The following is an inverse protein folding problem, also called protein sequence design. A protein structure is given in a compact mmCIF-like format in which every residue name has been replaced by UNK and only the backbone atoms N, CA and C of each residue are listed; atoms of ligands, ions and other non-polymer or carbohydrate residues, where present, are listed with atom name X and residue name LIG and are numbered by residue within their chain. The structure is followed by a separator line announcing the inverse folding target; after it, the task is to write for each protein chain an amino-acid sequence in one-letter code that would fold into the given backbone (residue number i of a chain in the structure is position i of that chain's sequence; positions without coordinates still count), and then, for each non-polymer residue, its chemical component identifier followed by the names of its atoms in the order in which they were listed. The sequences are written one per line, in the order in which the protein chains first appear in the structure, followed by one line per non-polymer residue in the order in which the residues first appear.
data_IF_281889656228
#
_entry.id   IF_281889656228
#
_cell.length_a   1.000
_cell.length_b   1.000
_cell.length_c   1.000
_cell.angle_alpha   90.00
_cell.angle_beta   90.00
_cell.angle_gamma   90.00
#
_symmetry.space_group_name_H-M   'P 1'
#
loop_
_entity.id
_entity.type
_entity.pdbx_description
1 polymer ?
#
# COMPACT_ATOMS: atom_id res chain seq x y z
N UNK A 1 11.10 6.18 26.44
CA UNK A 1 12.45 5.12 26.08
C UNK A 1 11.31 3.96 26.28
N UNK A 2 11.21 3.50 27.56
CA UNK A 2 10.99 2.12 27.53
C UNK A 2 9.77 1.34 27.30
N UNK A 3 8.89 2.00 26.44
CA UNK A 3 7.79 1.23 25.81
C UNK A 3 8.89 1.23 24.22
N UNK A 4 10.09 1.76 23.75
CA UNK A 4 10.69 1.23 22.63
C UNK A 4 11.51 0.33 22.59
N UNK A 5 11.55 -0.33 23.82
CA UNK A 5 12.49 -1.09 24.26
C UNK A 5 11.34 -2.45 23.80
N UNK A 6 10.31 -2.56 24.39
CA UNK A 6 9.54 -3.59 24.97
C UNK A 6 9.14 -3.79 23.18
N UNK A 7 8.98 -2.78 22.63
CA UNK A 7 8.31 -3.33 21.16
C UNK A 7 9.25 -3.90 20.38
N UNK A 8 10.72 -3.10 20.67
CA UNK A 8 11.85 -4.21 20.11
C UNK A 8 11.97 -5.54 20.06
N UNK A 9 11.90 -5.58 21.81
CA UNK A 9 11.95 -7.11 22.24
C UNK A 9 10.81 -7.92 21.74
N UNK A 10 9.69 -7.16 21.28
CA UNK A 10 8.36 -8.30 21.04
C UNK A 10 8.76 -8.68 19.54
N UNK A 11 9.12 -7.52 18.91
CA UNK A 11 9.81 -7.68 17.50
C UNK A 11 10.40 -8.90 17.26
N UNK A 12 11.45 -8.82 18.32
CA UNK A 12 13.02 -9.56 18.00
C UNK A 12 12.52 -11.39 18.72
N UNK A 13 11.76 -11.07 19.41
CA UNK A 13 10.65 -12.28 19.68
C UNK A 13 9.98 -13.47 18.92
N UNK A 14 9.33 -12.10 17.66
CA UNK A 14 8.36 -12.89 16.63
C UNK A 14 9.43 -12.99 15.53
N UNK A 15 10.59 -12.65 15.43
CA UNK A 15 11.10 -12.74 14.44
C UNK A 15 12.40 -14.20 14.53
N UNK A 16 12.17 -15.08 15.55
CA UNK A 16 12.88 -15.63 15.87
C UNK A 16 11.78 -17.48 16.03
N UNK A 17 10.70 -16.86 15.67
CA UNK A 17 9.58 -18.35 15.68
C UNK A 17 9.30 -17.88 14.20
N UNK A 18 9.59 -18.43 13.28
CA UNK A 18 9.48 -19.08 12.25
C UNK A 18 9.43 -20.64 11.97
N UNK A 19 7.98 -21.20 12.18
CA UNK A 19 8.22 -22.21 11.87
C UNK A 19 7.63 -22.64 10.11
N UNK A 20 8.94 -23.31 9.97
CA UNK A 20 9.00 -23.86 8.79
C UNK A 20 8.46 -24.84 8.31
N UNK A 21 7.28 -25.18 9.04
CA UNK A 21 6.82 -26.95 9.00
C UNK A 21 5.66 -27.71 8.65
N UNK A 22 4.75 -26.28 8.95
CA UNK A 22 3.02 -26.21 9.01
C UNK A 22 2.53 -25.29 8.03
N UNK A 23 3.14 -25.27 6.54
CA UNK A 23 2.61 -24.09 5.55
C UNK A 23 1.12 -24.68 5.41
N UNK A 24 1.05 -25.76 5.11
CA UNK A 24 -0.23 -25.84 3.74
C UNK A 24 -1.76 -25.32 4.88
N UNK A 25 -1.82 -26.03 5.91
CA UNK A 25 -3.25 -26.19 6.19
C UNK A 25 -3.43 -24.75 7.25
N UNK A 26 -2.44 -24.08 7.72
CA UNK A 26 -2.43 -23.00 8.02
C UNK A 26 -3.17 -21.39 7.14
N UNK A 27 -2.32 -21.46 5.85
CA UNK A 27 -2.53 -20.26 4.98
C UNK A 27 -4.09 -20.77 4.48
N UNK A 28 -4.77 -21.87 4.64
CA UNK A 28 -6.38 -21.68 4.22
C UNK A 28 -7.26 -20.97 5.35
N UNK A 29 -6.93 -21.16 6.36
CA UNK A 29 -7.49 -20.27 7.72
C UNK A 29 -6.75 -19.01 7.28
N UNK A 30 -5.93 -18.26 7.20
CA UNK A 30 -5.30 -16.99 6.76
C UNK A 30 -6.14 -16.56 5.79
N UNK A 31 -6.67 -17.20 4.62
CA UNK A 31 -6.98 -16.86 3.79
C UNK A 31 -8.42 -16.46 3.39
N UNK A 32 -9.33 -17.47 4.77
CA UNK A 32 -11.12 -17.11 4.66
C UNK A 32 -11.02 -15.91 6.03
N UNK A 33 -9.72 -15.56 6.79
CA UNK A 33 -9.48 -14.28 7.49
C UNK A 33 -10.05 -13.02 6.61
N UNK A 34 -8.38 -13.17 5.55
CA UNK A 34 -8.35 -12.01 5.00
C UNK A 34 -9.59 -11.77 3.68
N UNK A 35 -10.27 -12.43 3.40
CA UNK A 35 -11.65 -12.59 2.58
C UNK A 35 -12.44 -12.19 3.24
N UNK A 36 -13.34 -12.32 4.31
CA UNK A 36 -14.26 -12.24 5.56
C UNK A 36 -13.79 -10.59 5.62
N UNK A 37 -12.49 -9.78 6.34
CA UNK A 37 -12.29 -8.96 6.63
C UNK A 37 -12.24 -7.81 5.02
N UNK A 38 -11.89 -8.23 4.06
CA UNK A 38 -11.95 -7.71 2.73
C UNK A 38 -12.94 -7.41 2.45
N UNK A 39 -14.53 -8.61 2.60
CA UNK A 39 -15.65 -7.99 1.88
C UNK A 39 -16.32 -7.07 3.25
N UNK A 40 -16.05 -6.87 4.29
CA UNK A 40 -16.37 -5.81 6.07
C UNK A 40 -15.45 -4.52 5.24
N UNK A 41 -14.52 -4.63 4.97
CA UNK A 41 -13.90 -3.41 4.66
C UNK A 41 -14.52 -2.84 2.73
N UNK A 42 -14.99 -3.85 2.21
CA UNK A 42 -16.11 -3.42 0.93
C UNK A 42 -17.19 -2.92 1.28
N UNK A 43 -17.92 -3.50 1.90
CA UNK A 43 -19.10 -3.10 2.32
C UNK A 43 -19.10 -1.45 3.19
N UNK A 44 -18.18 -1.80 3.86
CA UNK A 44 -17.57 0.25 4.46
C UNK A 44 -17.03 0.93 3.03
N UNK A 45 -16.57 0.19 2.30
CA UNK A 45 -16.49 1.31 1.04
C UNK A 45 -17.70 1.66 0.43
N UNK A 46 -18.49 1.02 -0.03
CA UNK A 46 -19.55 1.13 -0.82
C UNK A 46 -20.21 1.81 0.46
N UNK A 47 -20.64 1.89 1.65
CA UNK A 47 -21.74 2.38 2.41
C UNK A 47 -21.57 3.63 2.76
N UNK A 48 -19.96 4.06 2.89
CA UNK A 48 -19.70 4.90 3.52
C UNK A 48 -18.77 5.82 2.72
N UNK A 49 -17.65 5.23 2.40
CA UNK A 49 -16.58 5.76 1.79
C UNK A 49 -16.88 6.58 -0.04
N UNK A 50 -17.36 5.70 -0.25
CA UNK A 50 -18.12 5.78 -1.38
C UNK A 50 -19.35 7.07 -1.48
N UNK A 51 -20.09 7.46 -1.04
CA UNK A 51 -21.10 8.28 -1.15
C UNK A 51 -20.17 9.83 -0.35
N UNK A 52 -19.46 9.53 0.52
CA UNK A 52 -18.80 10.67 0.90
C UNK A 52 -17.81 11.23 0.01
N UNK A 53 -16.86 10.34 -0.65
CA UNK A 53 -16.03 10.42 -2.03
C UNK A 53 -16.68 11.38 -2.84
N UNK A 54 -18.03 10.83 -3.51
CA UNK A 54 -18.76 11.44 -4.31
C UNK A 54 -19.06 13.02 -4.42
N UNK A 55 -19.45 12.90 -2.56
CA UNK A 55 -19.55 14.55 -1.91
C UNK A 55 -18.02 15.21 -2.29
N UNK A 56 -16.85 14.90 -1.67
CA UNK A 56 -15.84 15.17 -1.72
C UNK A 56 -15.50 15.60 -3.19
N UNK A 57 -16.13 14.89 -4.12
CA UNK A 57 -15.31 15.06 -5.76
C UNK A 57 -15.73 16.49 -5.93
N UNK A 58 -16.72 17.11 -5.55
CA UNK A 58 -17.77 18.06 -5.89
C UNK A 58 -16.78 19.17 -5.73
N UNK A 59 -15.82 18.87 -5.00
CA UNK A 59 -14.29 20.14 -5.14
C UNK A 59 -13.87 20.15 -6.26
N UNK A 60 -13.37 21.48 -6.37
CA UNK A 60 -12.24 22.12 -7.89
C UNK A 60 -11.41 20.88 -7.57
N UNK A 61 -10.77 20.13 -8.59
CA UNK A 61 -9.48 19.81 -8.71
C UNK A 61 -8.18 19.87 -7.60
N UNK A 62 -8.23 21.37 -7.60
CA UNK A 62 -6.82 21.89 -7.65
C UNK A 62 -6.56 21.74 -5.52
N UNK A 63 -8.13 21.78 -4.95
CA UNK A 63 -8.27 21.55 -3.58
C UNK A 63 -7.73 20.26 -3.13
N UNK A 64 -8.64 18.82 -3.85
CA UNK A 64 -8.17 17.71 -3.74
C UNK A 64 -6.67 18.02 -4.21
N UNK A 65 -6.48 18.14 -4.97
CA UNK A 65 -4.87 17.68 -5.24
C UNK A 65 -3.80 18.65 -3.69
N UNK A 66 -4.28 19.73 -3.71
CA UNK A 66 -3.78 20.35 -2.65
C UNK A 66 -3.53 19.74 -1.29
N UNK A 67 -4.85 19.19 -0.80
CA UNK A 67 -4.96 18.49 0.23
C UNK A 67 -3.70 17.45 0.32
N UNK A 68 -3.82 16.45 -0.92
CA UNK A 68 -2.85 15.53 -1.44
C UNK A 68 -1.48 15.84 -0.86
N UNK A 69 -1.05 16.74 -1.59
CA UNK A 69 0.54 17.07 -1.74
C UNK A 69 0.70 17.70 -0.49
N UNK A 70 -0.39 18.51 0.02
CA UNK A 70 0.23 18.91 1.71
C UNK A 70 0.76 17.97 2.79
N UNK A 71 -0.38 16.77 2.51
CA UNK A 71 -0.41 15.20 3.48
C UNK A 71 0.91 14.64 2.69
N UNK A 72 1.43 14.56 1.60
CA UNK A 72 2.83 14.46 1.04
C UNK A 72 3.92 14.70 1.07
N UNK A 73 3.83 16.02 1.55
CA UNK A 73 4.61 17.11 1.78
C UNK A 73 5.30 16.75 3.60
N UNK A 74 3.73 16.34 4.53
CA UNK A 74 4.30 16.29 5.54
C UNK A 74 4.79 14.46 6.17
N UNK A 75 4.76 14.07 4.91
CA UNK A 75 5.77 12.33 5.39
C UNK A 75 7.52 12.70 4.48
N UNK A 76 7.52 13.96 3.83
CA UNK A 76 9.26 13.63 3.27
C UNK A 76 9.73 13.86 4.19
N UNK A 77 9.89 14.03 5.66
CA UNK A 77 10.92 13.88 6.71
C UNK A 77 10.82 12.35 7.22
N UNK A 78 9.82 11.32 6.48
CA UNK A 78 9.84 10.11 7.08
C UNK A 78 10.44 9.06 5.66
N UNK A 79 10.19 10.14 4.78
CA UNK A 79 10.93 9.49 3.80
C UNK A 79 12.39 9.76 3.34
N UNK A 80 13.21 11.14 3.95
CA UNK A 80 14.30 11.43 4.24
C UNK A 80 14.95 9.85 5.10
N UNK A 81 14.09 9.77 6.43
CA UNK A 81 14.58 8.97 7.42
C UNK A 81 14.96 7.61 6.47
N UNK A 82 13.82 7.14 5.94
CA UNK A 82 13.96 5.79 5.45
C UNK A 82 15.22 5.76 4.15
N UNK A 83 15.35 7.04 3.69
CA UNK A 83 16.65 6.79 2.41
C UNK A 83 17.66 6.86 3.38
N UNK A 84 17.67 7.70 4.37
CA UNK A 84 19.30 7.39 4.90
C UNK A 84 19.72 6.22 5.99
N UNK A 85 18.57 5.66 6.37
CA UNK A 85 18.80 4.28 6.62
C UNK A 85 19.02 3.23 5.76
N UNK A 86 18.66 3.15 4.40
CA UNK A 86 18.63 2.31 4.02
C UNK A 86 20.25 2.38 2.74
N UNK A 87 20.80 3.40 3.04
CA UNK A 87 21.89 4.05 2.65
C UNK A 87 21.95 5.19 1.18
N UNK A 88 20.52 5.47 0.95
CA UNK A 88 20.54 6.07 -0.24
C UNK A 88 20.15 7.41 -0.34
N UNK A 89 21.38 8.48 0.15
CA UNK A 89 21.64 9.49 0.40
C UNK A 89 21.55 10.42 -0.73
N UNK A 90 21.80 10.31 -1.53
CA UNK A 90 21.11 11.28 -2.90
C UNK A 90 19.50 11.52 -2.82
N UNK A 91 19.07 9.98 -2.87
CA UNK A 91 16.98 10.33 -2.29
C UNK A 91 17.09 11.18 -1.00
N UNK A 92 17.63 10.82 -0.23
CA UNK A 92 17.18 11.53 1.17
C UNK A 92 17.21 12.93 0.92
N UNK A 93 18.65 13.44 0.43
CA UNK A 93 18.53 14.81 0.09
C UNK A 93 17.84 15.42 -0.95
N UNK A 94 17.27 14.60 -1.73
CA UNK A 94 16.04 15.50 -1.81
C UNK A 94 14.68 15.22 -1.63
N UNK A 95 14.65 14.11 -1.34
CA UNK A 95 13.10 14.43 0.11
C UNK A 95 13.63 15.80 0.65
N UNK A 96 14.61 15.90 1.46
CA UNK A 96 14.94 17.55 2.33
C UNK A 96 14.29 18.65 1.31
N UNK A 97 14.99 18.62 0.09
CA UNK A 97 15.01 19.49 -0.99
C UNK A 97 13.34 19.53 -1.03
N UNK A 98 12.96 18.78 -1.60
CA UNK A 98 11.49 18.50 -1.61
C UNK A 98 10.65 19.50 -0.44
N UNK A 99 10.70 18.82 0.88
CA UNK A 99 10.59 19.36 2.19
C UNK A 99 10.56 21.03 1.99
N UNK A 100 11.55 21.75 1.43
CA UNK A 100 11.90 22.78 1.64
C UNK A 100 11.13 24.10 0.79
N UNK A 101 11.26 22.81 -0.25
CA UNK A 101 10.55 24.13 -1.66
C UNK A 101 9.01 23.90 -1.59
N UNK A 102 8.61 22.93 -1.37
CA UNK A 102 7.08 23.05 -1.24
C UNK A 102 6.63 23.22 0.25
N UNK A 103 7.21 23.40 1.20
CA UNK A 103 7.02 24.67 2.53
C UNK A 103 6.73 25.57 2.50
N UNK A 104 8.16 26.28 1.62
CA UNK A 104 8.02 27.84 0.98
C UNK A 104 7.58 28.40 0.43
N UNK A 105 7.99 27.76 -1.30
CA UNK A 105 7.33 28.45 -2.47
C UNK A 105 6.13 27.78 -2.81
N UNK A 106 5.96 26.30 -2.55
CA UNK A 106 4.34 26.05 -2.71
C UNK A 106 3.99 26.03 -1.28
N UNK A 107 3.49 26.69 -0.47
CA UNK A 107 2.94 27.28 0.48
C UNK A 107 2.31 26.26 1.30
N UNK A 108 3.48 25.62 2.20
CA UNK A 108 3.20 24.32 2.92
C UNK A 108 2.97 23.12 2.86
N UNK A 109 3.52 22.92 0.78
CA UNK A 109 3.06 22.23 0.12
C UNK A 109 1.50 21.92 -0.92
N UNK A 110 0.46 22.85 -0.54
CA UNK A 110 -0.17 22.60 -1.66
C UNK A 110 0.15 22.55 -2.89
N UNK A 111 1.23 23.75 -3.11
CA UNK A 111 1.43 23.68 -4.97
C UNK A 111 2.90 22.57 -4.38
N UNK A 112 2.94 21.35 -5.50
CA UNK A 112 4.28 20.56 -5.54
C UNK A 112 5.09 21.26 -6.28
N UNK A 113 5.80 22.38 -6.20
CA UNK A 113 6.88 23.15 -6.88
C UNK A 113 8.09 22.33 -7.06
N UNK A 114 8.45 21.54 -6.26
CA UNK A 114 9.95 20.47 -6.04
C UNK A 114 9.86 19.71 -7.10
N UNK A 115 8.33 19.23 -7.50
CA UNK A 115 8.47 18.03 -8.51
C UNK A 115 8.46 19.21 -9.98
N UNK A 116 8.24 20.38 -10.50
CA UNK A 116 8.53 20.88 -11.41
C UNK A 116 9.92 21.62 -11.38
N UNK A 117 10.95 21.35 -10.33
CA UNK A 117 12.08 21.50 -10.15
C UNK A 117 13.01 20.70 -10.39
N UNK A 118 12.43 19.66 -10.82
CA UNK A 118 13.41 18.59 -11.45
C UNK A 118 13.51 17.47 -10.14
N UNK A 119 12.84 17.56 -8.95
CA UNK A 119 13.15 16.67 -7.71
C UNK A 119 11.96 15.94 -7.49
N UNK A 120 12.06 15.18 -8.48
CA UNK A 120 10.88 13.85 -8.21
C UNK A 120 10.65 12.97 -6.93
N UNK A 121 9.30 12.95 -6.72
CA UNK A 121 9.16 12.34 -5.54
C UNK A 121 9.09 10.93 -5.76
N UNK A 122 10.00 10.29 -4.56
CA UNK A 122 10.32 8.96 -4.34
C UNK A 122 10.05 8.32 -2.90
N UNK A 123 8.42 7.77 -3.15
CA UNK A 123 8.14 7.50 -2.22
C UNK A 123 8.75 6.26 -1.06
N UNK A 124 8.58 6.44 0.59
CA UNK A 124 9.87 5.83 0.98
C UNK A 124 8.77 5.56 2.50
N UNK A 125 9.23 4.36 3.23
CA UNK A 125 8.82 3.50 4.43
C UNK A 125 9.67 2.69 4.85
N UNK A 126 9.53 2.48 6.09
CA UNK A 126 10.14 1.82 6.99
C UNK A 126 9.95 0.29 7.24
N UNK A 127 8.93 -0.19 6.23
CA UNK A 127 8.66 -1.62 5.09
C UNK A 127 9.82 -1.70 4.18
N UNK A 128 10.30 -1.11 3.48
CA UNK A 128 10.96 -0.61 3.06
C UNK A 128 12.20 -1.07 3.47
N UNK A 129 12.84 -0.39 4.08
CA UNK A 129 13.75 0.00 4.72
C UNK A 129 14.36 -1.47 5.80
N UNK A 130 13.25 -2.50 6.31
CA UNK A 130 13.81 -3.58 6.66
C UNK A 130 13.64 -4.34 5.50
N UNK A 131 13.23 -4.36 4.56
CA UNK A 131 13.60 -5.03 3.50
C UNK A 131 15.11 -4.99 2.63
N UNK A 132 15.75 -4.02 3.03
CA UNK A 132 16.87 -3.83 2.63
C UNK A 132 18.22 -4.20 3.58
N UNK A 133 17.54 -4.40 4.85
CA UNK A 133 17.94 -5.09 6.18
C UNK A 133 17.88 -6.81 5.97
N UNK A 134 17.31 -7.45 5.16
CA UNK A 134 17.00 -8.92 4.72
C UNK A 134 15.89 -9.14 5.70
N UNK A 135 14.71 -8.64 5.85
CA UNK A 135 13.67 -9.23 6.22
C UNK A 135 12.63 -9.36 5.37
N UNK A 136 12.20 -10.53 5.32
CA UNK A 136 11.00 -11.15 4.51
C UNK A 136 9.84 -10.10 4.40
N UNK A 137 8.64 -10.79 3.76
CA UNK A 137 7.49 -9.76 3.69
C UNK A 137 6.59 -10.35 5.06
N UNK A 138 6.72 -11.62 5.50
CA UNK A 138 6.22 -12.31 5.86
C UNK A 138 4.15 -12.32 5.46
N UNK A 139 3.28 -12.83 5.68
CA UNK A 139 1.65 -13.05 5.81
C UNK A 139 1.59 -11.99 5.28
N UNK A 140 1.05 -12.12 3.86
CA UNK A 140 -0.38 -11.29 3.44
C UNK A 140 -1.24 -10.98 4.56
N UNK A 141 -1.62 -9.99 4.97
CA UNK A 141 -2.98 -9.91 5.83
C UNK A 141 -4.02 -8.63 5.50
N UNK A 142 -5.26 -8.77 5.89
CA UNK A 142 -5.94 -7.58 5.18
C UNK A 142 -6.30 -7.29 6.47
N UNK A 143 -6.22 -5.78 6.68
CA UNK A 143 -6.68 -5.28 8.16
C UNK A 143 -8.25 -4.52 7.96
N UNK A 144 -8.80 -4.46 9.32
CA UNK A 144 -10.52 -4.03 8.89
C UNK A 144 -9.84 -2.08 8.95
N UNK A 145 -10.41 -1.17 8.12
CA UNK A 145 -10.56 0.16 7.83
C UNK A 145 -9.39 0.65 6.55
N UNK A 146 -7.80 -0.52 7.06
CA UNK A 146 -6.67 -0.24 7.00
C UNK A 146 -6.75 -1.25 5.45
N UNK A 147 -7.23 -2.03 4.98
CA UNK A 147 -6.86 -2.67 4.11
C UNK A 147 -5.60 -3.81 3.76
N UNK A 148 -5.02 -3.81 2.43
CA UNK A 148 -3.84 -4.73 2.38
C UNK A 148 -3.02 -4.43 2.85
N UNK A 149 -1.84 -5.50 3.67
CA UNK A 149 -0.69 -5.30 4.04
C UNK A 149 0.25 -6.65 4.22
N UNK A 150 1.34 -6.33 4.06
CA UNK A 150 2.61 -7.69 4.72
C UNK A 150 2.50 -7.49 6.44
N UNK A 151 2.92 -8.62 6.78
CA UNK A 151 3.32 -8.50 8.16
C UNK A 151 4.27 -7.14 8.45
N UNK A 152 5.44 -7.08 7.82
CA UNK A 152 6.63 -6.30 7.36
C UNK A 152 6.13 -5.00 7.26
N UNK A 153 5.04 -4.76 6.41
CA UNK A 153 4.65 -3.41 6.06
C UNK A 153 3.65 -2.74 7.06
N UNK A 154 3.41 -3.64 7.66
CA UNK A 154 2.52 -3.50 8.88
C UNK A 154 3.11 -2.62 10.16
N UNK A 155 4.39 -3.73 10.41
CA UNK A 155 5.03 -3.07 11.85
C UNK A 155 6.06 -2.36 11.20
N UNK A 156 6.67 -1.67 9.77
CA UNK A 156 7.17 -0.80 9.48
C UNK A 156 5.90 0.35 9.87
N UNK A 157 4.94 0.32 9.04
CA UNK A 157 3.85 1.45 9.24
C UNK A 157 3.60 2.10 10.81
N UNK A 158 3.61 0.72 11.65
CA UNK A 158 3.83 1.59 12.96
C UNK A 158 4.93 2.28 13.46
N UNK A 159 6.65 1.97 13.22
CA UNK A 159 7.90 2.75 13.46
C UNK A 159 7.81 4.01 12.27
N UNK A 160 7.69 3.85 10.95
CA UNK A 160 6.85 5.44 10.13
C UNK A 160 6.15 5.92 11.22
N UNK A 161 5.00 5.59 11.57
CA UNK A 161 4.20 6.82 12.22
C UNK A 161 4.77 6.89 14.08
N UNK A 162 5.66 6.25 14.35
CA UNK A 162 6.47 7.04 15.53
C UNK A 162 7.31 7.54 15.31
N UNK A 163 8.11 7.73 13.85
CA UNK A 163 9.20 8.45 13.62
C UNK A 163 8.58 9.75 12.62
N UNK A 164 7.46 9.75 12.32
CA UNK A 164 6.91 11.19 11.55
C UNK A 164 6.29 12.20 13.18
N UNK A 165 7.91 13.27 12.66
CA UNK A 165 7.82 14.35 14.02
C UNK A 165 6.13 15.67 13.33
N UNK A 166 5.46 15.00 12.43
CA UNK A 166 4.10 15.53 11.98
C UNK A 166 3.10 14.91 12.99
N UNK A 167 3.16 13.90 12.99
CA UNK A 167 1.87 12.88 13.57
C UNK A 167 2.17 13.29 15.49
N UNK A 168 3.82 13.81 15.94
CA UNK A 168 3.78 13.95 17.32
C UNK A 168 3.34 15.50 17.29
N UNK A 169 3.08 16.38 16.84
CA UNK A 169 2.87 17.30 16.60
C UNK A 169 1.21 17.82 16.77
N UNK A 170 1.08 16.69 15.87
CA UNK A 170 -1.22 16.76 15.73
C UNK A 170 -1.13 15.92 16.83
N UNK A 171 -0.39 14.93 17.65
CA UNK A 171 -0.69 14.00 18.85
C UNK A 171 -1.68 15.06 19.88
N UNK A 172 -0.54 16.16 20.05
CA UNK A 172 -1.31 17.09 21.16
C UNK A 172 -2.64 18.00 20.92
N UNK A 173 -3.22 18.00 19.58
CA UNK A 173 -4.04 18.55 19.07
C UNK A 173 -5.56 17.84 19.60
N UNK A 174 -5.58 16.56 20.12
CA UNK A 174 -6.87 16.33 20.53
C UNK A 174 -7.39 15.48 18.79
N UNK A 175 -8.37 14.25 19.45
CA UNK A 175 -8.53 13.02 18.54
C UNK A 175 -9.15 13.53 16.42
N UNK A 176 -9.86 14.82 16.85
CA UNK A 176 -10.67 14.99 15.83
C UNK A 176 -9.18 15.60 14.24
N UNK A 177 -8.30 16.40 15.16
CA UNK A 177 -7.26 17.72 14.33
C UNK A 177 -6.10 16.15 14.24
N UNK A 178 -5.60 15.22 15.39
CA UNK A 178 -5.04 14.44 14.80
C UNK A 178 -5.27 13.03 13.42
N UNK A 179 -6.40 13.52 13.88
CA UNK A 179 -6.86 11.72 12.76
C UNK A 179 -7.56 12.72 11.33
N UNK A 180 -7.71 13.58 10.90
CA UNK A 180 -8.16 15.00 10.21
C UNK A 180 -6.79 14.60 8.30
N UNK A 181 -5.99 14.45 8.50
CA UNK A 181 -4.77 14.13 7.65
C UNK A 181 -5.32 12.91 7.09
N UNK A 182 -5.46 11.64 7.58
CA UNK A 182 -5.50 10.26 7.26
C UNK A 182 -7.31 10.07 6.96
N UNK A 183 -7.80 10.95 7.15
CA UNK A 183 -9.62 10.66 6.72
C UNK A 183 -9.01 11.47 5.73
N UNK A 184 -9.09 12.85 5.46
CA UNK A 184 -9.17 13.43 3.94
C UNK A 184 -8.05 12.94 3.00
N UNK A 185 -7.02 12.16 3.27
CA UNK A 185 -5.89 11.71 2.01
C UNK A 185 -6.83 10.23 1.74
N UNK A 186 -8.02 9.49 3.04
CA UNK A 186 -8.63 8.15 2.26
C UNK A 186 -9.34 8.77 0.92
N UNK A 187 -10.39 9.76 1.11
CA UNK A 187 -11.43 10.56 0.73
C UNK A 187 -11.08 10.98 -0.50
N UNK A 188 -9.68 12.30 -0.30
CA UNK A 188 -9.38 12.28 -1.44
C UNK A 188 -8.28 10.76 -2.49
N UNK A 189 -8.22 10.11 -2.25
CA UNK A 189 -7.97 8.93 -3.06
C UNK A 189 -8.47 8.11 -3.70
N UNK A 190 -9.93 7.81 -3.16
CA UNK A 190 -11.04 6.98 -3.11
C UNK A 190 -11.79 8.05 -4.43
N UNK A 191 -11.70 9.21 -4.16
CA UNK A 191 -12.40 9.83 -4.81
C UNK A 191 -11.55 10.48 -6.21
N UNK A 192 -10.27 10.46 -6.45
CA UNK A 192 -9.47 10.14 -7.60
C UNK A 192 -9.55 9.10 -8.34
N UNK A 193 -9.31 7.96 -8.00
CA UNK A 193 -9.31 6.47 -8.38
C UNK A 193 -11.07 5.83 -8.15
N UNK A 194 -11.98 6.79 -8.23
CA UNK A 194 -13.59 6.35 -8.19
C UNK A 194 -13.70 5.07 -9.41
N UNK A 195 -13.05 6.01 -10.45
CA UNK A 195 -13.35 4.38 -11.91
C UNK A 195 -12.52 3.30 -11.87
N UNK A 196 -11.17 3.58 -11.14
CA UNK A 196 -10.24 2.47 -11.53
C UNK A 196 -11.13 1.49 -10.38
N UNK A 197 -11.36 2.00 -8.64
CA UNK A 197 -11.56 0.77 -8.08
C UNK A 197 -13.48 0.26 -8.60
N UNK A 198 -14.17 0.84 -9.13
CA UNK A 198 -15.28 0.77 -9.26
C UNK A 198 -15.30 -0.16 -10.92
N UNK A 199 -14.14 0.29 -12.13
CA UNK A 199 -14.26 -1.15 -12.57
C UNK A 199 -13.54 -2.05 -12.37
N UNK A 200 -12.44 -2.11 -11.41
CA UNK A 200 -12.17 -3.44 -10.44
C UNK A 200 -12.83 -4.17 -10.50
N UNK A 201 -13.73 -3.13 -9.54
CA UNK A 201 -14.93 -4.17 -9.00
C UNK A 201 -15.89 -5.18 -9.72
N UNK A 202 -16.31 -4.29 -10.81
CA UNK A 202 -16.95 -4.89 -11.72
C UNK A 202 -16.51 -6.09 -13.06
N UNK A 203 -15.24 -5.81 -12.90
CA UNK A 203 -14.67 -6.57 -14.06
C UNK A 203 -13.94 -7.90 -13.14
N UNK A 204 -13.47 -7.85 -12.31
CA UNK A 204 -13.05 -8.76 -11.54
C UNK A 204 -13.82 -9.83 -11.30
N UNK A 205 -13.03 -11.07 -11.69
CA UNK A 205 -13.66 -12.52 -11.32
C UNK A 205 -13.60 -12.65 -10.36
N UNK A 206 -12.75 -12.13 -9.19
CA UNK A 206 -12.41 -12.81 -7.57
C UNK A 206 -11.93 -10.92 -6.98
N UNK A 207 -12.28 -10.06 -6.67
CA UNK A 207 -11.88 -8.52 -6.08
C UNK A 207 -11.04 -8.90 -5.27
N UNK A 208 -11.41 -9.88 -4.42
CA UNK A 208 -10.11 -9.95 -3.47
C UNK A 208 -8.79 -10.16 -4.05
N UNK A 209 -8.74 -11.41 -4.67
CA UNK A 209 -7.92 -11.74 -5.48
C UNK A 209 -7.11 -10.81 -6.43
N UNK A 210 -7.99 -9.57 -6.93
CA UNK A 210 -7.29 -8.60 -7.98
C UNK A 210 -6.55 -7.83 -7.29
N UNK A 211 -7.15 -7.52 -5.96
CA UNK A 211 -6.25 -6.59 -4.68
C UNK A 211 -5.14 -7.01 -4.33
N UNK A 212 -5.26 -8.19 -3.81
CA UNK A 212 -4.73 -9.00 -3.05
C UNK A 212 -2.93 -8.72 -3.99
N UNK A 213 -3.68 -8.90 -5.74
CA UNK A 213 -2.39 -8.99 -7.14
C UNK A 213 -1.63 -7.49 -6.61
N UNK A 214 -2.24 -6.53 -7.46
CA UNK A 214 -2.08 -5.22 -7.36
C UNK A 214 -0.89 -4.53 -5.90
N UNK A 215 -1.86 -5.28 -4.59
CA UNK A 215 -0.79 -4.71 -3.22
C UNK A 215 0.77 -5.45 -3.50
N UNK A 216 0.90 -6.46 -4.07
CA UNK A 216 1.87 -7.49 -3.81
C UNK A 216 3.05 -6.89 -4.96
N UNK A 217 2.35 -6.38 -6.13
CA UNK A 217 3.26 -5.99 -7.32
C UNK A 217 3.60 -4.67 -7.09
N UNK A 218 2.94 -3.89 -6.45
CA UNK A 218 3.34 -2.17 -5.98
C UNK A 218 4.51 -2.37 -4.61
N UNK A 219 4.44 -3.21 -3.90
CA UNK A 219 5.35 -3.76 -2.89
C UNK A 219 6.69 -4.25 -4.00
N UNK A 220 6.58 -4.55 -5.13
CA UNK A 220 7.75 -5.51 -5.70
C UNK A 220 7.78 -6.77 -5.27
N UNK A 221 7.22 -7.24 -4.56
CA UNK A 221 6.88 -8.75 -4.42
C UNK A 221 6.65 -9.76 -6.07
N UNK A 222 7.35 -10.65 -5.87
CA UNK A 222 7.08 -11.81 -7.27
C UNK A 222 5.80 -12.25 -6.89
N UNK A 223 4.80 -12.34 -7.88
CA UNK A 223 3.84 -13.43 -7.32
C UNK A 223 3.94 -14.61 -8.03
N UNK A 224 4.67 -15.33 -7.43
CA UNK A 224 4.67 -17.14 -7.90
C UNK A 224 3.06 -17.33 -8.29
N UNK A 225 2.68 -17.30 -9.67
CA UNK A 225 1.31 -17.61 -10.27
C UNK A 225 2.07 -19.11 -10.09
N UNK A 226 1.64 -20.17 -9.79
CA UNK A 226 1.64 -21.41 -9.75
C UNK A 226 0.72 -21.73 -10.71
N UNK A 227 1.91 -21.38 -12.18
CA UNK A 227 1.00 -21.44 -13.68
C UNK A 227 1.06 -23.29 -13.98
N UNK A 228 2.22 -23.94 -12.97
CA UNK A 228 2.08 -25.13 -13.30
C UNK A 228 1.05 -26.43 -13.24
N UNK A 229 0.23 -25.83 -11.98
CA UNK A 229 -1.36 -26.62 -12.34
C UNK A 229 -2.34 -26.52 -13.26
N UNK A 230 -2.53 -25.23 -13.66
CA UNK A 230 -3.14 -24.37 -14.34
C UNK A 230 -2.90 -24.96 -16.02
N UNK A 231 -1.93 -24.82 -15.84
CA UNK A 231 -1.52 -25.21 -17.62
C UNK A 231 -1.67 -26.58 -18.02
N UNK A 232 -1.40 -27.47 -16.82
CA UNK A 232 -1.62 -29.17 -16.94
C UNK A 232 -3.62 -29.07 -17.34
N UNK A 233 -4.31 -28.64 -16.63
CA UNK A 233 -5.60 -28.49 -17.01
C UNK A 233 -6.12 -28.40 -18.20
N UNK A 234 -5.06 -26.94 -18.69
CA UNK A 234 -5.36 -26.76 -20.20
C UNK A 234 -4.83 -27.08 -21.07
N UNK A 235 -3.50 -28.05 -20.66
CA UNK A 235 -3.03 -28.67 -21.98
C UNK A 235 -3.69 -30.73 -22.15
N UNK A 236 -4.36 -30.65 -20.54
CA UNK A 236 -4.95 -32.06 -21.28
C UNK A 236 -6.53 -32.14 -21.96
N UNK A 237 -7.18 -30.80 -22.00
CA UNK A 237 -8.09 -30.49 -22.84
C UNK A 237 -8.06 -29.95 -24.34
N UNK A 238 -6.49 -30.10 -24.65
CA UNK A 238 -6.27 -29.40 -25.91
C UNK A 238 -5.96 -30.19 -27.09
N UNK A 239 -5.79 -31.46 -26.09
CA UNK A 239 -4.97 -32.88 -27.15
C UNK A 239 -6.51 -33.68 -27.37
N UNK A 240 -7.52 -33.52 -26.99
CA UNK A 240 -8.40 -34.01 -28.33
C UNK A 240 -9.02 -33.42 -29.05
N UNK A 241 -9.18 -33.65 -30.22
CA UNK A 241 -9.78 -33.00 -31.48
C UNK A 241 -9.46 -31.09 -32.36
N UNK A 242 -8.35 -31.42 -32.42
CA UNK A 242 -7.63 -30.90 -33.86
C UNK A 242 -7.15 -31.77 -35.16
N UNK A 243 -8.47 -32.73 -35.71
CA UNK A 243 -7.95 -33.08 -37.09
C UNK A 243 -7.81 -32.03 -37.84
N UNK A 244 -6.65 -31.75 -38.39
CA UNK A 244 -6.34 -30.64 -39.33
C UNK A 244 -6.50 -31.57 -40.64
N UNK A 245 -7.86 -31.55 -40.75
CA UNK A 245 -7.42 -32.07 -43.16
C UNK A 245 -7.10 -31.35 -43.95
N UNK A 246 -5.36 -31.31 -44.36
CA UNK A 246 -5.48 -30.94 -45.63
C UNK A 246 -5.76 -30.80 -46.94
N UNK A 247 -6.55 -29.88 -46.93
CA UNK A 247 -7.03 -29.83 -48.37
C UNK A 247 -6.18 -30.32 -49.44
N UNK A 248 -7.03 -31.05 -50.12
CA UNK A 248 -6.30 -31.16 -51.46
C UNK A 248 -6.50 -30.04 -52.06
N UNK A 249 -5.74 -29.56 -52.96
CA UNK A 249 -5.69 -28.80 -54.58
C UNK A 249 -6.10 -29.83 -55.67
N UNK A 250 -6.93 -29.32 -55.97
CA UNK A 250 -7.05 -29.19 -57.89
C UNK A 250 -7.07 -27.98 -58.08
#
# INVERSE_FOLDING_TARGET
MKHIFIILKVFFIFFFISPSSLADEKNHDYEKINRSIHTFNDVIDQSILRPTSEVYSILPDFIELGVLNVISNFNEPSNFMNHILQGEIKSGISSLGRLAINSTIGILGIFEIADKAGLQKIPNDFGKTLRVWGLGEGEYLVLPFIGPRTARHFFGSIIDTALNPVNYRLRDEGGVISTSPSILYVLSTRSRNAKTIDNLRNTSIDYYSSIKSIYLQDRGIKISLNISEDIDIFNENFDEDIDFYPGDNE
#
